data_IF_209637969825
#
_entry.id   IF_209637969825
#
_cell.length_a   1.000
_cell.length_b   1.000
_cell.length_c   1.000
_cell.angle_alpha   90.00
_cell.angle_beta   90.00
_cell.angle_gamma   90.00
#
_symmetry.space_group_name_H-M   'P 1'
#
loop_
_entity.id
_entity.type
_entity.pdbx_description
1 polymer ?
#
# COMPACT_ATOMS: atom_id res chain seq x y z
N UNK A 1 7.97 -4.28 -15.01
CA UNK A 1 7.37 -4.58 -13.98
C UNK A 1 8.04 -5.44 -12.62
N UNK A 2 9.24 -5.75 -12.68
CA UNK A 2 9.81 -6.75 -11.33
C UNK A 2 10.94 -5.61 -11.07
N UNK A 3 11.28 -4.38 -12.13
CA UNK A 3 11.55 -3.43 -11.58
C UNK A 3 11.70 -2.34 -10.75
N UNK A 4 10.21 -2.56 -10.91
CA UNK A 4 9.16 -0.99 -10.42
C UNK A 4 8.72 -2.12 -8.85
N UNK A 5 8.45 -3.49 -9.10
CA UNK A 5 8.18 -4.23 -7.94
C UNK A 5 9.38 -4.03 -6.81
N UNK A 6 10.26 -3.98 -6.94
CA UNK A 6 11.48 -4.23 -5.95
C UNK A 6 12.24 -2.71 -5.95
N UNK A 7 11.48 -1.55 -6.75
CA UNK A 7 11.70 -0.12 -6.30
C UNK A 7 10.65 0.34 -5.29
N UNK A 8 9.80 -0.52 -5.11
CA UNK A 8 8.23 0.19 -4.72
C UNK A 8 8.73 -0.52 -3.15
N UNK A 9 9.40 -2.04 -3.48
CA UNK A 9 9.63 -2.98 -1.86
C UNK A 9 10.67 -1.97 -1.23
N UNK A 10 11.40 -1.30 -2.27
CA UNK A 10 12.89 -0.76 -1.48
C UNK A 10 12.70 0.45 -0.65
N UNK A 11 11.38 1.30 -1.37
CA UNK A 11 11.43 2.14 -0.69
C UNK A 11 10.02 2.31 0.46
N UNK A 12 9.26 1.29 0.43
CA UNK A 12 8.65 0.27 1.76
C UNK A 12 9.60 -0.01 2.91
N UNK A 13 10.54 -0.49 2.52
CA UNK A 13 11.81 -1.58 3.42
C UNK A 13 12.83 -0.26 4.02
N UNK A 14 13.15 0.52 3.68
CA UNK A 14 13.93 1.08 4.50
C UNK A 14 14.14 1.49 5.87
N UNK A 15 12.98 1.77 6.58
CA UNK A 15 13.33 2.00 8.11
C UNK A 15 12.46 0.89 8.96
N UNK A 16 12.20 -0.49 8.74
CA UNK A 16 11.47 -1.17 9.84
C UNK A 16 11.81 -3.02 9.03
N UNK A 17 13.13 -3.08 9.77
CA UNK A 17 13.86 -4.93 9.78
C UNK A 17 12.87 -5.82 9.88
N UNK A 18 11.99 -5.59 10.93
CA UNK A 18 11.22 -6.91 11.79
C UNK A 18 10.32 -6.80 11.43
N UNK A 19 9.09 -5.73 11.34
CA UNK A 19 7.84 -6.54 11.17
C UNK A 19 7.08 -6.63 10.06
N UNK A 20 7.69 -6.21 8.87
CA UNK A 20 7.33 -6.46 7.59
C UNK A 20 7.29 -8.35 7.21
N UNK A 21 8.15 -8.96 7.50
CA UNK A 21 7.79 -10.04 7.40
C UNK A 21 6.27 -10.56 7.92
N UNK A 22 5.51 -10.26 8.75
CA UNK A 22 4.09 -10.04 9.23
C UNK A 22 3.08 -9.32 8.22
N UNK A 23 3.62 -7.63 8.04
CA UNK A 23 3.01 -6.89 7.06
C UNK A 23 2.98 -7.45 6.19
N UNK A 24 3.91 -8.11 4.95
CA UNK A 24 3.83 -8.72 3.76
C UNK A 24 2.49 -9.87 3.58
N UNK A 25 1.57 -10.30 4.62
CA UNK A 25 0.64 -11.48 4.83
C UNK A 25 -0.58 -10.58 5.20
N UNK A 26 -0.62 -9.07 5.54
CA UNK A 26 -1.70 -7.93 5.07
C UNK A 26 -2.30 -8.04 4.36
N UNK A 27 -3.61 -8.67 3.78
CA UNK A 27 -4.43 -7.94 3.00
C UNK A 27 -4.34 -6.41 2.45
N UNK A 28 -4.35 -5.73 3.61
CA UNK A 28 -4.08 -3.92 2.94
C UNK A 28 -3.02 -3.72 2.51
N UNK A 29 -1.82 -4.48 3.13
CA UNK A 29 -0.52 -4.08 2.31
C UNK A 29 -0.80 -4.69 0.65
N UNK A 30 -0.91 -5.68 0.29
CA UNK A 30 -1.28 -6.08 -0.86
C UNK A 30 -1.94 -5.28 -1.61
N UNK A 31 -3.40 -4.92 -0.93
CA UNK A 31 -3.79 -3.62 -1.62
C UNK A 31 -3.12 -2.63 -2.07
N UNK A 32 -2.51 -2.15 -1.24
CA UNK A 32 -1.97 -0.99 -0.99
C UNK A 32 -0.51 -1.18 -2.42
N UNK A 33 0.24 -2.41 -2.27
CA UNK A 33 1.14 -2.18 -3.57
C UNK A 33 0.47 -2.45 -4.79
N UNK A 34 -0.43 -3.17 -4.82
CA UNK A 34 -1.40 -3.22 -6.25
C UNK A 34 -1.65 -1.95 -6.65
N UNK A 35 -2.05 -1.07 -5.90
CA UNK A 35 -2.65 0.15 -5.80
C UNK A 35 -1.49 1.23 -6.92
N UNK A 36 -0.46 0.73 -5.80
CA UNK A 36 0.53 1.65 -6.38
C UNK A 36 1.30 1.11 -7.18
N UNK A 37 1.19 0.12 -7.71
CA UNK A 37 1.92 -0.31 -9.03
C UNK A 37 0.29 0.19 -10.33
N UNK A 38 -0.82 -0.47 -10.03
CA UNK A 38 -1.64 0.03 -11.23
C UNK A 38 -1.57 1.75 -11.30
N UNK A 39 -1.89 2.61 -10.33
CA UNK A 39 -1.18 4.10 -10.55
C UNK A 39 -0.15 4.52 -11.24
N UNK A 40 0.79 3.75 -10.96
CA UNK A 40 2.27 4.11 -11.81
C UNK A 40 2.26 4.12 -13.28
N UNK A 41 1.29 2.82 -13.70
CA UNK A 41 1.71 2.37 -15.06
C UNK A 41 0.63 2.91 -15.67
N UNK A 42 -0.07 3.63 -15.40
CA UNK A 42 -1.27 4.25 -15.75
C UNK A 42 -0.41 5.16 -17.17
N UNK A 43 -1.48 5.15 -18.36
CA UNK A 43 -0.79 5.53 -19.47
C UNK A 43 -0.14 7.50 -19.39
N UNK A 44 -1.23 8.28 -18.64
CA UNK A 44 -1.35 9.55 -18.38
C UNK A 44 -0.57 9.77 -16.98
N UNK A 45 -0.02 9.35 -16.54
CA UNK A 45 0.85 9.53 -15.37
C UNK A 45 1.92 10.53 -15.11
N UNK A 46 1.15 11.42 -14.68
CA UNK A 46 2.56 12.99 -14.48
C UNK A 46 3.10 12.59 -12.87
N UNK A 47 2.59 11.35 -12.41
CA UNK A 47 3.08 11.96 -11.13
C UNK A 47 4.18 10.78 -10.78
N UNK A 48 5.71 11.85 -9.84
CA UNK A 48 6.58 10.63 -9.39
C UNK A 48 6.05 9.49 -8.40
N UNK A 49 7.22 8.50 -8.40
CA UNK A 49 6.54 7.35 -7.53
C UNK A 49 6.77 7.70 -6.10
N UNK A 50 7.41 8.55 -5.82
CA UNK A 50 7.33 8.96 -4.55
C UNK A 50 5.80 9.90 -4.04
N UNK A 51 5.13 10.80 -4.94
CA UNK A 51 3.44 11.40 -4.84
C UNK A 51 2.46 10.30 -5.54
N UNK A 52 2.94 8.97 -5.93
CA UNK A 52 2.14 7.84 -6.03
C UNK A 52 1.80 7.08 -4.96
N UNK A 53 2.97 7.41 -4.45
CA UNK A 53 2.75 6.36 -3.05
C UNK A 53 2.11 7.17 -1.59
N UNK A 54 2.55 8.45 -1.67
CA UNK A 54 1.64 9.51 -0.61
C UNK A 54 0.31 9.65 -1.03
N UNK A 55 0.05 9.44 -1.98
CA UNK A 55 -1.82 9.18 -2.64
C UNK A 55 -2.49 8.30 -1.89
N UNK A 56 -1.70 7.18 -2.24
CA UNK A 56 -2.50 6.24 -2.10
C UNK A 56 -2.21 5.63 -0.43
N UNK A 57 -1.18 6.16 -0.32
CA UNK A 57 -1.16 5.84 1.61
C UNK A 57 -2.11 6.93 1.91
N UNK A 58 -2.23 8.22 1.65
CA UNK A 58 -3.50 9.26 2.37
C UNK A 58 -4.80 8.26 1.85
N UNK A 59 -4.57 8.15 0.95
CA UNK A 59 -6.28 7.19 0.47
C UNK A 59 -6.48 6.47 1.15
N UNK A 60 -5.44 5.31 1.50
CA UNK A 60 -5.55 4.07 2.23
C UNK A 60 -6.11 4.71 3.79
N UNK A 61 -5.35 5.43 4.27
CA UNK A 61 -5.68 5.83 5.80
C UNK A 61 -7.19 6.60 5.90
N UNK A 62 -7.73 7.65 5.08
CA UNK A 62 -9.05 7.94 5.21
C UNK A 62 -9.63 7.29 5.01
N UNK A 63 -9.45 5.55 4.21
CA UNK A 63 -10.81 4.69 4.18
C UNK A 63 -10.98 3.97 5.43
N UNK A 64 -9.10 3.50 6.24
CA UNK A 64 -9.40 2.78 7.22
C UNK A 64 -10.27 3.81 8.19
N UNK A 65 -10.05 5.02 8.46
CA UNK A 65 -10.76 5.84 9.35
C UNK A 65 -12.24 6.20 9.06
N UNK A 66 -12.36 5.67 7.99
CA UNK A 66 -14.08 5.51 7.75
C UNK A 66 -14.64 4.18 7.46
N UNK A 67 -13.86 3.28 7.67
CA UNK A 67 -14.33 2.21 8.10
C UNK A 67 -14.95 2.28 9.41
N UNK A 68 -15.73 1.44 9.65
CA UNK A 68 -16.35 1.34 11.04
C UNK A 68 -15.28 0.21 11.16
N UNK A 69 -15.01 0.23 12.45
CA UNK A 69 -14.10 -0.69 12.66
C UNK A 69 -14.84 -2.36 13.25
N UNK A 70 -15.82 -1.86 13.94
CA UNK A 70 -16.71 -2.69 14.27
C UNK A 70 -17.28 -4.05 12.65
N UNK A 71 -16.78 -3.60 11.72
CA UNK A 71 -16.92 -4.61 10.80
C UNK A 71 -15.86 -5.62 10.32
N UNK A 72 -14.64 -5.02 11.35
CA UNK A 72 -13.35 -5.63 11.06
C UNK A 72 -13.39 -6.86 12.24
N UNK A 73 -13.54 -6.67 13.23
CA UNK A 73 -13.85 -7.06 14.68
C UNK A 73 -14.76 -8.23 14.26
N UNK A 74 -16.36 -8.27 13.40
CA UNK A 74 -17.13 -9.11 12.95
C UNK A 74 -16.95 -10.46 12.76
N UNK A 75 -15.78 -10.10 11.94
CA UNK A 75 -15.38 -11.49 10.93
C UNK A 75 -14.20 -12.12 11.89
N UNK A 76 -13.84 -12.38 13.40
CA UNK A 76 -13.49 -13.20 14.19
C UNK A 76 -14.32 -13.45 14.87
N UNK A 77 -15.67 -14.36 14.23
CA UNK A 77 -16.38 -15.14 15.48
C UNK A 77 -16.40 -16.92 14.64
#
# INVERSE_FOLDING_TARGET
MEKLRDEVNKFLGKDNRSPYLKMRQSSLFRKVERCIIDESIKVDNSYTLHQIIENVLMETVKDISQTNFNKIIKTAV
#
